data_IF_824772594494
#
_entry.id   IF_824772594494
#
_cell.length_a   1.000
_cell.length_b   1.000
_cell.length_c   1.000
_cell.angle_alpha   90.00
_cell.angle_beta   90.00
_cell.angle_gamma   90.00
#
_symmetry.space_group_name_H-M   'P 1'
#
loop_
_entity.id
_entity.type
_entity.pdbx_description
1 polymer ?
#
# COMPACT_ATOMS: atom_id res chain seq x y z
N UNK A 1 -12.66 0.89 7.61
CA UNK A 1 -11.91 -0.08 7.96
C UNK A 1 -12.57 -0.68 9.55
N UNK A 2 -11.51 0.65 10.19
CA UNK A 2 -12.01 -0.09 11.94
C UNK A 2 -13.05 -0.80 12.29
N UNK A 3 -14.31 -0.30 12.43
CA UNK A 3 -15.32 -0.55 12.56
C UNK A 3 -15.67 -1.94 11.75
N UNK A 4 -15.57 -2.57 10.94
CA UNK A 4 -15.48 -3.69 10.08
C UNK A 4 -14.66 -4.47 11.35
N UNK A 5 -13.47 -4.92 11.29
CA UNK A 5 -12.51 -5.33 12.21
C UNK A 5 -13.01 -5.29 13.90
N UNK A 6 -13.12 -4.21 14.21
CA UNK A 6 -13.70 -4.26 15.67
C UNK A 6 -15.05 -5.31 15.59
N UNK A 7 -16.54 -5.48 14.47
CA UNK A 7 -17.46 -6.63 14.13
C UNK A 7 -16.65 -7.59 14.58
N UNK A 8 -15.50 -7.96 13.62
CA UNK A 8 -15.46 -9.38 13.37
C UNK A 8 -14.44 -9.54 14.82
N UNK A 9 -13.41 -9.11 14.76
CA UNK A 9 -13.15 -9.55 16.44
C UNK A 9 -14.14 -9.58 17.06
N UNK A 10 -15.01 -8.65 18.15
CA UNK A 10 -15.91 -8.93 18.84
C UNK A 10 -16.58 -10.20 19.02
N UNK A 11 -16.89 -10.58 17.77
CA UNK A 11 -17.41 -11.90 17.66
C UNK A 11 -16.54 -13.19 17.79
N UNK A 12 -15.85 -12.90 16.89
CA UNK A 12 -15.07 -14.23 16.83
C UNK A 12 -13.99 -14.83 17.93
N UNK A 13 -13.69 -13.79 18.12
CA UNK A 13 -12.44 -13.59 19.40
C UNK A 13 -12.82 -13.57 20.71
N UNK A 14 -13.84 -12.16 21.06
CA UNK A 14 -14.28 -12.30 22.15
C UNK A 14 -15.98 -12.60 22.73
N UNK A 15 -15.60 -13.55 21.61
CA UNK A 15 -17.30 -14.06 21.56
C UNK A 15 -19.10 -13.67 21.86
N UNK A 16 -18.38 -12.46 21.68
CA UNK A 16 -19.84 -11.12 22.06
C UNK A 16 -20.33 -11.76 20.91
N UNK A 17 -21.78 -12.08 20.69
CA UNK A 17 -23.43 -12.28 20.51
C UNK A 17 -24.16 -10.67 20.41
N UNK A 18 -23.84 -10.44 18.91
CA UNK A 18 -24.79 -9.65 18.53
C UNK A 18 -26.01 -9.98 18.43
N UNK A 19 -26.90 -8.69 18.47
CA UNK A 19 -28.53 -8.95 19.34
C UNK A 19 -29.50 -8.96 17.71
N UNK A 20 -29.74 -10.04 17.62
CA UNK A 20 -30.73 -10.71 16.18
C UNK A 20 -31.99 -9.98 15.45
N UNK A 21 -32.18 -9.05 16.61
CA UNK A 21 -33.00 -7.56 15.91
C UNK A 21 -32.41 -6.45 15.57
N UNK A 22 -31.23 -6.74 15.31
CA UNK A 22 -30.83 -5.43 14.06
C UNK A 22 -29.51 -5.90 12.97
N UNK A 23 -30.21 -5.16 11.83
CA UNK A 23 -29.43 -5.46 10.62
C UNK A 23 -27.91 -4.83 11.02
N UNK A 24 -26.95 -5.62 10.36
CA UNK A 24 -25.24 -5.41 10.62
C UNK A 24 -24.80 -5.30 9.10
N UNK A 25 -24.76 -4.00 8.47
CA UNK A 25 -23.89 -3.73 7.63
C UNK A 25 -22.73 -3.54 7.66
N UNK A 26 -21.48 -3.49 6.46
CA UNK A 26 -20.27 -2.95 6.01
C UNK A 26 -20.55 -1.88 4.87
N UNK A 27 -19.67 -0.85 5.19
CA UNK A 27 -19.39 -0.30 3.96
C UNK A 27 -18.24 0.32 4.09
N UNK A 28 -17.24 0.01 3.23
CA UNK A 28 -15.93 0.01 3.55
C UNK A 28 -15.08 0.47 2.38
N UNK A 29 -15.24 2.41 1.96
CA UNK A 29 -14.48 3.00 0.98
C UNK A 29 -12.90 2.59 1.07
N UNK A 30 -12.66 2.49 0.42
CA UNK A 30 -11.13 1.89 -0.37
C UNK A 30 -10.34 3.23 -0.48
N UNK A 31 -10.22 4.02 0.85
CA UNK A 31 -9.78 4.91 1.08
C UNK A 31 -9.46 5.57 2.52
N UNK A 32 -8.53 6.70 3.09
CA UNK A 32 -8.24 7.66 4.83
C UNK A 32 -9.82 8.34 4.18
N UNK A 33 -10.13 8.30 5.44
CA UNK A 33 -11.81 9.04 5.99
C UNK A 33 -11.60 10.50 5.04
N UNK A 34 -10.23 11.38 5.24
CA UNK A 34 -9.98 12.48 4.95
C UNK A 34 -10.23 12.40 3.25
N UNK A 35 -9.99 11.55 2.39
CA UNK A 35 -9.78 11.54 1.01
C UNK A 35 -11.20 10.97 0.70
N UNK A 36 -11.74 9.79 1.17
CA UNK A 36 -13.59 10.07 1.14
C UNK A 36 -14.10 11.19 0.98
N UNK A 37 -13.70 12.14 2.12
CA UNK A 37 -14.07 13.37 2.20
C UNK A 37 -13.85 14.20 1.04
N UNK A 38 -12.77 14.68 0.75
CA UNK A 38 -12.36 15.16 -0.23
C UNK A 38 -13.07 14.82 -1.63
N UNK A 39 -12.88 13.59 -2.01
CA UNK A 39 -13.45 13.47 -2.96
C UNK A 39 -14.58 13.19 -3.49
N UNK A 40 -15.72 13.11 -2.16
CA UNK A 40 -17.31 13.62 -2.19
C UNK A 40 -17.30 15.10 -1.93
N UNK A 41 -16.07 16.07 -1.72
CA UNK A 41 -16.16 17.30 -2.06
C UNK A 41 -16.45 17.84 -4.06
N UNK A 42 -15.09 16.99 -4.24
CA UNK A 42 -15.11 17.28 -6.29
C UNK A 42 -16.18 16.77 -6.40
N UNK A 43 -17.66 16.03 -5.50
CA UNK A 43 -18.76 15.51 -6.60
C UNK A 43 -18.56 13.74 -7.08
N UNK A 44 -16.96 13.20 -6.78
CA UNK A 44 -16.53 12.00 -7.11
C UNK A 44 -16.95 11.33 -5.43
N UNK A 45 -16.32 9.89 -5.75
CA UNK A 45 -16.47 9.13 -4.88
C UNK A 45 -14.87 8.09 -4.96
N UNK A 46 -15.04 6.85 -3.95
CA UNK A 46 -13.96 5.87 -4.13
C UNK A 46 -14.88 4.86 -4.14
N UNK A 47 -13.87 4.05 -4.83
CA UNK A 47 -14.31 2.65 -4.82
C UNK A 47 -14.53 2.36 -3.01
N UNK A 48 -15.81 0.95 -3.21
CA UNK A 48 -16.28 0.92 -1.50
C UNK A 48 -16.98 -0.48 -1.90
N UNK A 49 -16.25 -1.14 -0.67
CA UNK A 49 -16.90 -2.49 -0.66
C UNK A 49 -18.09 -2.46 0.13
N UNK A 50 -18.64 -3.48 -0.22
CA UNK A 50 -20.12 -3.59 1.38
C UNK A 50 -20.41 -4.90 1.28
N UNK A 51 -20.60 -5.35 2.63
CA UNK A 51 -20.94 -6.99 2.94
C UNK A 51 -22.26 -5.96 3.97
N UNK A 52 -22.86 -7.33 3.90
CA UNK A 52 -24.33 -8.17 5.05
C UNK A 52 -23.49 -9.23 6.33
N UNK A 53 -23.97 -8.79 7.45
CA UNK A 53 -23.64 -9.94 8.49
C UNK A 53 -24.54 -10.96 8.40
N UNK A 54 -24.08 -12.74 7.68
CA UNK A 54 -24.86 -13.60 7.55
C UNK A 54 -26.38 -13.43 8.75
N UNK A 55 -25.79 -13.25 9.83
CA UNK A 55 -26.61 -13.95 10.98
C UNK A 55 -27.73 -12.80 11.75
N UNK A 56 -27.10 -11.22 10.70
CA UNK A 56 -27.96 -10.20 11.44
C UNK A 56 -28.02 -9.55 10.29
N UNK A 57 -29.14 -9.63 9.49
CA UNK A 57 -30.37 -9.22 8.36
C UNK A 57 -31.28 -9.16 8.68
N UNK A 58 -32.21 -8.54 9.53
CA UNK A 58 -33.30 -8.26 9.86
C UNK A 58 -34.06 -7.74 8.76
N UNK A 59 -35.18 -9.18 8.05
CA UNK A 59 -36.18 -8.64 6.74
C UNK A 59 -35.26 -8.72 5.66
N UNK A 60 -33.77 -9.20 5.67
CA UNK A 60 -33.24 -9.07 4.00
C UNK A 60 -32.95 -7.86 3.46
N UNK A 61 -32.63 -6.68 4.22
CA UNK A 61 -33.14 -5.59 3.33
C UNK A 61 -31.25 -4.62 3.75
N UNK A 62 -30.41 -5.48 4.26
CA UNK A 62 -29.10 -5.11 4.89
C UNK A 62 -28.22 -4.56 3.18
N UNK A 63 -28.40 -5.50 2.20
CA UNK A 63 -27.76 -4.81 0.85
C UNK A 63 -28.26 -3.80 0.80
N UNK A 64 -29.48 -3.51 0.72
CA UNK A 64 -30.25 -2.39 0.10
C UNK A 64 -29.41 -1.17 0.85
N UNK A 65 -29.77 -1.46 2.32
CA UNK A 65 -29.32 -0.50 3.14
C UNK A 65 -27.79 -0.07 2.95
N UNK A 66 -27.10 -1.31 2.51
CA UNK A 66 -24.91 -0.43 2.08
C UNK A 66 -25.35 0.06 0.55
N UNK A 67 -25.84 -0.47 0.30
CA UNK A 67 -25.72 -0.11 -1.47
C UNK A 67 -26.26 1.61 -1.39
N UNK A 68 -27.33 1.92 -0.70
CA UNK A 68 -27.83 2.99 -0.32
C UNK A 68 -26.53 3.92 0.45
N UNK A 69 -26.29 3.34 1.43
CA UNK A 69 -25.33 4.22 2.63
C UNK A 69 -23.95 4.67 1.46
N UNK A 70 -23.77 3.70 0.55
CA UNK A 70 -22.15 3.63 -0.01
C UNK A 70 -22.56 5.00 -1.20
N UNK A 71 -23.80 4.51 -2.20
CA UNK A 71 -24.55 5.72 -3.01
C UNK A 71 -24.59 7.25 -2.07
N UNK A 72 -24.84 7.04 -0.79
CA UNK A 72 -24.69 8.37 -0.29
C UNK A 72 -23.35 9.70 0.06
N UNK A 73 -22.27 8.21 -0.29
CA UNK A 73 -20.98 8.83 -0.21
C UNK A 73 -20.41 9.15 -1.60
N UNK A 74 -21.37 8.97 -2.55
CA UNK A 74 -21.33 9.17 -3.76
C UNK A 74 -20.05 7.98 -4.70
N UNK A 75 -20.08 6.79 -3.91
CA UNK A 75 -18.99 5.57 -3.96
C UNK A 75 -20.02 5.14 -5.50
N UNK A 76 -21.45 5.48 -5.73
CA UNK A 76 -21.82 4.60 -7.21
C UNK A 76 -21.24 5.10 -8.51
N UNK A 77 -20.25 5.90 -8.14
CA UNK A 77 -19.33 6.87 -9.12
C UNK A 77 -18.10 6.30 -9.63
N UNK A 78 -17.99 5.57 -8.33
CA UNK A 78 -16.38 4.58 -8.54
C UNK A 78 -16.28 3.10 -8.15
N UNK A 79 -17.16 2.90 -7.94
CA UNK A 79 -17.62 1.48 -7.92
C UNK A 79 -17.97 0.80 -6.33
N UNK A 80 -19.46 0.00 -6.29
CA UNK A 80 -19.81 -0.34 -5.13
C UNK A 80 -19.40 -1.90 -5.68
N UNK A 81 -18.95 -2.99 -4.61
CA UNK A 81 -18.59 -4.10 -5.30
C UNK A 81 -19.00 -5.40 -3.51
N UNK A 82 -19.69 -6.14 -3.65
CA UNK A 82 -19.88 -7.28 -2.70
C UNK A 82 -18.94 -7.90 -2.21
N UNK A 83 -18.44 -7.82 -1.11
CA UNK A 83 -17.48 -8.79 -0.27
C UNK A 83 -18.27 -9.46 0.92
N UNK A 84 -17.35 -9.69 2.51
CA UNK A 84 -17.58 -10.31 3.13
C UNK A 84 -16.37 -9.74 4.48
N UNK A 85 -17.47 -9.66 5.61
CA UNK A 85 -16.70 -9.06 6.95
C UNK A 85 -15.49 -9.57 7.13
N UNK A 86 -15.35 -11.00 7.08
CA UNK A 86 -13.64 -11.34 6.81
C UNK A 86 -12.85 -11.19 5.70
N UNK A 87 -13.95 -11.25 4.42
CA UNK A 87 -12.24 -11.05 3.54
C UNK A 87 -12.04 -9.59 3.91
N UNK A 88 -12.78 -8.60 4.09
CA UNK A 88 -12.47 -7.15 4.16
C UNK A 88 -11.51 -7.24 5.03
N UNK A 89 -11.78 -7.51 6.51
CA UNK A 89 -10.48 -7.07 7.67
C UNK A 89 -9.30 -8.17 7.21
N UNK A 90 -9.43 -9.07 6.86
CA UNK A 90 -8.38 -9.70 6.61
C UNK A 90 -7.35 -9.18 5.46
N UNK A 91 -8.48 -8.77 4.44
CA UNK A 91 -7.28 -8.14 3.21
C UNK A 91 -6.81 -6.58 3.85
N UNK A 92 -7.46 -5.30 4.35
CA UNK A 92 -7.19 -4.36 4.83
C UNK A 92 -6.03 -4.92 5.84
N UNK A 93 -5.90 -5.40 6.86
CA UNK A 93 -4.93 -5.87 8.03
C UNK A 93 -3.75 -6.40 6.87
N UNK A 94 -3.75 -7.04 5.97
CA UNK A 94 -2.43 -7.31 4.79
C UNK A 94 -1.93 -6.41 4.57
N UNK A 95 -3.04 -5.66 3.59
CA UNK A 95 -2.27 -4.49 2.90
C UNK A 95 -1.29 -3.71 3.64
N UNK A 96 -2.32 -2.94 4.94
CA UNK A 96 -2.30 -2.31 5.79
C UNK A 96 -0.87 -1.96 6.35
N UNK A 97 -0.57 -3.50 7.03
CA UNK A 97 0.75 -3.88 7.47
C UNK A 97 2.23 -3.99 6.76
N UNK A 98 1.76 -4.37 5.02
CA UNK A 98 2.40 -4.47 4.25
C UNK A 98 2.74 -3.40 3.48
N UNK A 99 2.23 -3.61 2.21
CA UNK A 99 2.80 -3.04 1.00
C UNK A 99 1.94 -1.46 1.82
N UNK A 100 0.74 -1.24 2.02
CA UNK A 100 0.80 0.61 2.11
C UNK A 100 1.12 1.05 3.09
N UNK A 101 1.69 0.85 4.28
CA UNK A 101 2.17 1.10 5.04
C UNK A 101 3.63 0.58 5.24
N UNK A 102 4.04 -0.90 5.66
CA UNK A 102 5.00 -1.39 6.40
C UNK A 102 6.67 -0.66 5.16
N UNK A 103 5.88 -1.23 3.77
CA UNK A 103 7.17 -1.32 3.25
C UNK A 103 7.70 0.39 2.37
N UNK A 104 6.27 0.93 2.49
CA UNK A 104 6.77 2.35 2.31
C UNK A 104 7.72 3.16 3.59
N UNK A 105 7.28 2.79 4.53
CA UNK A 105 8.20 3.33 5.74
C UNK A 105 9.46 2.60 5.81
N UNK A 106 9.61 1.58 5.70
CA UNK A 106 10.71 0.51 5.60
C UNK A 106 11.48 1.10 4.18
N UNK A 107 11.24 1.21 3.29
CA UNK A 107 11.80 1.95 2.09
C UNK A 107 12.14 3.32 2.10
N UNK A 108 11.23 4.10 2.94
CA UNK A 108 11.58 5.88 3.04
C UNK A 108 12.92 5.66 4.02
N UNK A 109 12.94 4.68 5.60
CA UNK A 109 14.42 5.24 5.97
C UNK A 109 15.76 4.13 5.51
N UNK A 110 15.27 3.07 4.21
CA UNK A 110 16.66 2.60 4.28
C UNK A 110 16.73 3.43 2.65
N UNK A 111 16.06 3.72 2.02
CA UNK A 111 16.93 4.57 1.42
C UNK A 111 17.41 5.59 1.49
N UNK A 112 16.88 6.53 2.60
CA UNK A 112 17.41 7.93 3.27
C UNK A 112 18.59 7.80 3.19
N UNK A 113 18.95 6.64 4.48
CA UNK A 113 20.35 6.26 5.08
C UNK A 113 21.19 5.61 4.02
N UNK A 114 20.98 5.19 2.74
CA UNK A 114 21.51 4.76 2.03
C UNK A 114 22.14 5.92 1.28
N UNK A 115 21.34 6.48 0.91
CA UNK A 115 21.80 8.04 0.33
C UNK A 115 22.70 8.88 1.06
N UNK A 116 22.15 8.83 1.96
CA UNK A 116 23.40 9.25 3.22
C UNK A 116 24.71 9.07 3.29
N UNK A 117 24.12 7.41 2.97
CA UNK A 117 26.06 6.99 2.93
C UNK A 117 26.95 7.20 1.95
N UNK A 118 26.26 7.14 0.82
CA UNK A 118 26.52 6.98 -1.08
C UNK A 118 27.20 8.33 -0.90
N UNK A 119 26.69 9.79 0.02
CA UNK A 119 27.32 11.02 0.18
C UNK A 119 26.05 11.98 -0.77
N UNK A 120 25.10 11.57 -1.01
CA UNK A 120 23.99 12.63 -1.39
C UNK A 120 23.17 13.22 -0.63
N UNK A 121 23.15 14.28 -0.35
CA UNK A 121 22.28 15.55 -0.36
C UNK A 121 21.02 15.21 0.40
N UNK A 122 21.43 15.16 1.90
CA UNK A 122 20.26 14.85 2.87
C UNK A 122 19.39 15.17 1.99
N UNK A 123 18.66 16.89 2.04
CA UNK A 123 18.44 17.77 1.93
C UNK A 123 17.63 16.94 0.71
N UNK A 124 17.61 17.10 -0.70
CA UNK A 124 17.42 16.15 -2.02
C UNK A 124 16.99 14.92 -1.71
N UNK A 125 17.51 13.95 -0.68
CA UNK A 125 17.00 12.35 -0.79
C UNK A 125 16.01 12.82 0.34
N UNK A 126 15.75 13.70 0.98
CA UNK A 126 14.26 13.74 1.59
C UNK A 126 13.45 13.83 0.86
N UNK A 127 13.20 14.97 0.22
CA UNK A 127 12.75 15.11 -1.37
C UNK A 127 12.07 13.96 -2.00
N UNK A 128 13.31 13.57 -2.57
CA UNK A 128 13.22 12.70 -3.21
C UNK A 128 12.15 11.74 -2.96
N UNK A 129 12.44 11.03 -1.70
CA UNK A 129 11.92 9.91 -0.85
C UNK A 129 10.29 10.65 -0.45
N UNK A 130 10.39 11.45 0.19
CA UNK A 130 9.02 12.07 0.65
C UNK A 130 7.91 12.53 -0.39
N UNK A 131 8.42 12.90 -1.92
CA UNK A 131 7.24 13.39 -2.67
C UNK A 131 7.52 12.06 -3.68
N UNK A 132 8.63 11.63 -4.06
CA UNK A 132 8.57 10.13 -4.74
C UNK A 132 7.81 9.28 -4.93
N UNK A 133 7.39 9.04 -3.59
CA UNK A 133 6.14 7.64 -3.21
C UNK A 133 5.18 7.93 -4.05
N UNK A 134 4.29 9.80 -3.79
CA UNK A 134 3.27 10.03 -3.96
C UNK A 134 3.05 9.99 -5.91
N UNK A 135 4.48 10.60 -5.97
CA UNK A 135 5.15 10.53 -7.83
C UNK A 135 5.22 9.16 -8.96
N UNK A 136 5.41 8.39 -7.65
CA UNK A 136 5.35 6.95 -8.42
C UNK A 136 4.13 6.16 -8.10
N UNK A 137 3.44 5.88 -7.19
CA UNK A 137 2.57 5.86 -6.99
C UNK A 137 1.27 6.11 -7.84
N UNK A 138 1.04 7.57 -8.21
CA UNK A 138 -0.22 7.78 -8.57
C UNK A 138 -0.38 6.92 -10.32
N UNK A 139 0.97 7.06 -10.78
CA UNK A 139 1.26 6.19 -12.22
C UNK A 139 0.53 5.23 -12.08
N UNK A 140 0.35 4.25 -10.83
CA UNK A 140 -0.49 3.03 -10.96
C UNK A 140 -1.99 3.29 -10.85
N UNK A 141 -2.57 4.15 -10.74
CA UNK A 141 -3.98 4.40 -10.96
C UNK A 141 -4.40 4.84 -12.29
N UNK A 142 -3.85 4.72 -13.25
CA UNK A 142 -3.55 4.81 -14.66
C UNK A 142 -3.97 4.23 -15.36
N UNK A 143 -3.15 3.15 -15.55
CA UNK A 143 -2.28 1.78 -16.12
C UNK A 143 -1.93 0.71 -15.43
N UNK A 144 -1.96 1.00 -13.96
CA UNK A 144 -0.89 -0.17 -13.03
C UNK A 144 0.08 -0.24 -13.28
N UNK A 145 1.04 -1.43 -13.01
CA UNK A 145 2.33 -1.58 -12.55
C UNK A 145 2.73 -1.16 -14.07
N UNK A 146 2.07 -1.95 -15.34
CA UNK A 146 2.49 -1.75 -16.68
C UNK A 146 3.10 -0.11 -17.12
N UNK A 147 1.77 0.97 -16.75
CA UNK A 147 2.12 2.64 -16.52
C UNK A 147 3.29 2.85 -15.98
N UNK A 148 3.31 2.37 -14.72
CA UNK A 148 4.50 3.00 -13.58
C UNK A 148 5.92 2.73 -14.70
N UNK A 149 6.25 1.27 -15.10
CA UNK A 149 7.16 0.75 -15.68
C UNK A 149 7.56 1.13 -17.01
N UNK A 150 6.42 1.65 -17.91
CA UNK A 150 6.76 2.23 -19.06
C UNK A 150 6.59 4.24 -18.79
N UNK A 151 7.37 4.56 -17.60
CA UNK A 151 7.64 5.93 -17.33
C UNK A 151 9.15 6.02 -17.25
N UNK A 152 9.78 4.91 -17.25
CA UNK A 152 11.41 4.38 -17.50
C UNK A 152 12.01 4.10 -18.80
N UNK A 153 13.29 4.76 -19.18
CA UNK A 153 14.04 4.24 -20.12
C UNK A 153 14.43 2.80 -19.72
N UNK A 154 14.50 2.32 -21.23
CA UNK A 154 14.77 0.11 -21.31
C UNK A 154 15.58 0.12 -20.22
N UNK A 155 16.65 0.62 -19.86
CA UNK A 155 17.79 0.15 -19.15
C UNK A 155 17.14 -0.03 -17.86
N UNK A 156 16.68 1.18 -17.31
CA UNK A 156 16.02 1.53 -16.11
C UNK A 156 14.55 0.47 -15.72
N UNK A 157 14.17 0.07 -16.93
CA UNK A 157 12.99 -0.94 -16.65
C UNK A 157 13.62 -2.26 -16.37
N UNK A 158 14.66 -2.42 -16.73
CA UNK A 158 15.28 -3.64 -17.08
C UNK A 158 15.66 -3.93 -15.50
N UNK A 159 16.32 -2.93 -14.97
CA UNK A 159 17.37 -2.63 -13.91
C UNK A 159 15.89 -2.78 -12.60
N UNK A 160 15.00 -2.12 -12.75
CA UNK A 160 13.79 -2.45 -11.57
C UNK A 160 13.27 -3.88 -11.67
N UNK A 161 13.16 -4.30 -13.02
CA UNK A 161 12.62 -5.29 -12.98
C UNK A 161 13.29 -6.82 -12.18
N UNK A 162 14.40 -6.57 -12.38
CA UNK A 162 15.78 -7.69 -11.82
C UNK A 162 15.66 -7.16 -10.01
N UNK A 163 15.87 -6.23 -9.83
CA UNK A 163 15.82 -5.34 -8.32
C UNK A 163 14.27 -5.67 -7.45
N UNK A 164 13.27 -6.03 -8.18
CA UNK A 164 11.92 -6.25 -7.73
C UNK A 164 11.85 -7.93 -7.58
N UNK A 165 12.60 -8.10 -8.90
CA UNK A 165 12.46 -10.41 -8.21
C UNK A 165 13.10 -10.48 -7.18
N UNK A 166 14.48 -10.28 -6.85
CA UNK A 166 15.51 -9.84 -6.05
C UNK A 166 14.55 -9.78 -4.52
N UNK A 167 14.25 -8.86 -4.50
CA UNK A 167 13.31 -8.16 -3.02
C UNK A 167 12.29 -8.96 -3.10
N UNK A 168 11.09 -9.54 -3.75
CA UNK A 168 10.30 -10.71 -3.97
C UNK A 168 10.93 -11.85 -2.97
N UNK A 169 11.83 -12.05 -3.76
CA UNK A 169 12.84 -13.79 -2.88
C UNK A 169 13.06 -13.18 -1.24
N UNK A 170 13.55 -12.10 -1.30
CA UNK A 170 13.75 -12.02 0.01
C UNK A 170 12.47 -11.59 1.44
N UNK A 171 11.53 -11.11 0.86
CA UNK A 171 10.14 -10.88 1.31
C UNK A 171 9.22 -11.23 1.53
N UNK A 172 8.89 -12.76 0.40
CA UNK A 172 8.09 -13.40 0.73
C UNK A 172 7.72 -14.34 1.48
N UNK A 173 8.54 -14.10 2.53
CA UNK A 173 8.50 -15.52 3.68
C UNK A 173 7.90 -14.48 4.46
N UNK A 174 8.29 -13.36 4.81
CA UNK A 174 7.48 -12.30 5.76
C UNK A 174 6.24 -12.04 5.41
N UNK A 175 5.65 -11.71 3.86
CA UNK A 175 4.66 -11.46 3.85
C UNK A 175 3.31 -12.52 4.21
N UNK A 176 4.03 -13.75 3.53
CA UNK A 176 3.61 -15.13 4.63
C UNK A 176 3.26 -14.78 5.83
N UNK A 177 4.47 -14.74 6.43
CA UNK A 177 4.59 -14.77 7.78
C UNK A 177 2.97 -13.98 8.67
N UNK A 178 2.79 -12.30 7.77
CA UNK A 178 1.99 -11.31 8.15
C UNK A 178 0.50 -11.86 7.93
N UNK A 179 0.44 -12.75 6.91
CA UNK A 179 -1.03 -13.52 6.16
C UNK A 179 -1.52 -14.01 7.57
N UNK A 180 -0.29 -14.96 7.63
CA UNK A 180 -0.63 -16.23 8.87
C UNK A 180 -1.01 -15.51 10.18
N UNK A 181 -0.35 -14.65 10.35
CA UNK A 181 -0.73 -14.32 11.55
C UNK A 181 -2.18 -13.06 11.62
N UNK A 182 -2.87 -12.24 10.72
CA UNK A 182 -3.67 -12.46 10.72
C UNK A 182 -4.81 -13.44 10.42
N UNK A 183 -4.50 -14.51 9.57
CA UNK A 183 -5.16 -15.66 9.61
C UNK A 183 -5.48 -16.02 10.53
N UNK A 184 -4.61 -16.23 11.39
CA UNK A 184 -4.77 -16.75 13.04
C UNK A 184 -5.35 -16.44 13.98
N UNK A 185 -5.34 -14.86 13.84
CA UNK A 185 -5.89 -14.05 14.83
C UNK A 185 -4.39 -13.35 15.82
N UNK A 186 -3.25 -14.22 15.68
CA UNK A 186 -2.09 -13.94 16.46
C UNK A 186 -1.63 -12.28 16.63
N UNK A 187 -2.15 -11.81 15.53
CA UNK A 187 -1.47 -10.06 15.02
C UNK A 187 -2.86 -9.53 15.85
N UNK A 188 -4.07 -9.63 16.06
CA UNK A 188 -4.55 -8.98 17.00
C UNK A 188 -4.46 -9.46 18.47
N UNK A 189 -4.51 -10.65 18.56
CA UNK A 189 -4.11 -11.36 20.00
C UNK A 189 -2.93 -10.34 20.23
N UNK A 190 -1.87 -10.20 19.49
CA UNK A 190 -0.23 -8.96 20.29
C UNK A 190 -0.36 -8.23 20.14
N UNK A 191 -0.95 -7.01 19.42
CA UNK A 191 -1.57 -6.19 19.50
C UNK A 191 -2.10 -5.45 21.14
N UNK A 192 -3.57 -6.39 21.18
CA UNK A 192 -4.65 -6.49 22.60
C UNK A 192 -3.65 -6.74 23.51
N UNK A 193 -2.76 -7.07 23.54
CA UNK A 193 -1.52 -7.64 24.95
C UNK A 193 -1.02 -6.17 25.05
N UNK A 194 -0.24 -5.78 24.09
CA UNK A 194 0.14 -3.94 24.40
C UNK A 194 -0.30 -2.89 24.47
N UNK A 195 -1.92 -3.01 24.26
CA UNK A 195 -2.75 -2.38 24.51
C UNK A 195 -3.24 -2.44 25.98
N UNK A 196 -3.47 -3.29 26.22
CA UNK A 196 -3.74 -3.81 27.85
C UNK A 196 -2.49 -3.44 28.60
N UNK A 197 -0.90 -3.40 28.06
CA UNK A 197 -0.22 -2.80 28.71
C UNK A 197 0.36 -1.52 28.47
N UNK A 198 -0.89 -0.62 28.55
CA UNK A 198 -0.25 0.78 28.27
C UNK A 198 0.26 1.28 26.72
N UNK A 199 -0.08 0.21 25.77
CA UNK A 199 0.21 0.85 24.25
C UNK A 199 2.28 1.06 24.62
N UNK A 200 2.89 0.12 25.31
CA UNK A 200 4.65 0.68 25.15
C UNK A 200 5.30 0.15 24.43
N UNK A 201 4.96 -0.95 23.56
CA UNK A 201 5.60 -1.16 21.96
C UNK A 201 4.88 -0.06 21.40
N UNK A 202 4.02 -0.07 20.96
CA UNK A 202 3.69 1.06 20.07
C UNK A 202 4.13 2.26 20.19
N UNK A 203 4.42 2.97 21.38
CA UNK A 203 4.82 4.37 21.73
C UNK A 203 6.34 4.17 21.79
N UNK A 204 6.63 3.01 21.76
CA UNK A 204 8.44 3.11 21.57
C UNK A 204 9.09 3.48 20.39
N UNK A 205 8.08 2.83 19.30
CA UNK A 205 8.14 2.54 18.07
C UNK A 205 7.75 3.76 17.38
N UNK A 206 6.71 4.57 17.62
CA UNK A 206 6.52 6.18 17.58
C UNK A 206 7.75 6.87 17.72
N UNK A 207 8.09 6.76 19.28
CA UNK A 207 9.32 7.81 19.55
C UNK A 207 10.53 7.13 18.37
N UNK A 208 10.68 5.93 18.16
CA UNK A 208 11.72 5.46 17.20
C UNK A 208 11.48 6.07 15.92
N UNK A 209 10.67 5.82 15.44
CA UNK A 209 10.18 6.74 13.80
C UNK A 209 10.39 8.77 13.66
N UNK A 210 10.06 9.05 14.79
CA UNK A 210 10.09 10.28 15.11
C UNK A 210 11.73 10.98 15.09
N UNK A 211 12.77 10.02 15.36
CA UNK A 211 14.12 10.23 15.84
C UNK A 211 15.05 9.62 14.83
N UNK A 212 14.50 8.87 13.73
CA UNK A 212 14.79 8.69 12.10
C UNK A 212 15.23 10.18 11.45
N UNK A 213 16.90 9.66 10.69
CA UNK A 213 17.33 10.59 9.97
C UNK A 213 16.57 11.34 9.00
N UNK A 214 15.56 10.42 8.22
CA UNK A 214 14.19 10.86 7.31
C UNK A 214 13.77 11.91 7.60
N UNK A 215 13.09 11.52 9.00
CA UNK A 215 11.87 12.39 9.86
C UNK A 215 12.64 13.99 9.95
N UNK A 216 13.60 13.75 10.67
CA UNK A 216 14.75 14.76 10.88
C UNK A 216 14.72 15.79 10.30
N UNK A 217 14.95 15.17 8.75
CA UNK A 217 15.75 16.03 7.37
C UNK A 217 14.76 16.80 6.82
N UNK A 218 14.81 18.27 6.70
CA UNK A 218 13.66 19.08 6.31
C UNK A 218 14.23 18.65 4.64
N UNK A 219 13.27 18.42 3.31
CA UNK A 219 13.53 18.74 2.26
C UNK A 219 14.00 19.93 1.88
N UNK A 220 14.84 19.68 0.53
CA UNK A 220 15.53 21.00 -0.29
C UNK A 220 14.20 21.50 -0.75
N UNK A 221 14.21 22.54 -0.78
CA UNK A 221 12.95 24.21 -1.86
C UNK A 221 12.94 23.65 -2.93
N UNK A 222 14.72 23.28 -3.71
CA UNK A 222 14.21 23.08 -5.08
C UNK A 222 13.51 22.01 -5.80
N UNK A 223 12.88 22.58 -6.95
CA UNK A 223 11.91 21.39 -7.57
C UNK A 223 12.70 20.44 -8.23
N UNK A 224 12.09 19.31 -8.27
CA UNK A 224 12.38 17.83 -8.64
C UNK A 224 11.00 17.64 -9.96
N UNK A 225 11.55 17.49 -10.98
CA UNK A 225 10.62 17.05 -11.67
C UNK A 225 9.74 16.06 -11.21
N UNK A 226 8.75 15.90 -12.33
CA UNK A 226 7.98 14.19 -12.43
C UNK A 226 8.99 13.51 -12.70
N UNK A 227 9.65 13.72 -14.06
CA UNK A 227 10.38 12.42 -14.71
C UNK A 227 11.95 12.14 -13.96
N UNK A 228 12.33 12.94 -13.05
CA UNK A 228 13.50 12.85 -12.04
C UNK A 228 13.01 12.02 -11.24
N UNK A 229 11.81 12.16 -10.30
CA UNK A 229 11.50 11.05 -9.64
C UNK A 229 11.55 9.87 -9.98
N UNK A 230 11.52 9.80 -11.03
CA UNK A 230 11.66 8.25 -11.95
C UNK A 230 12.73 8.08 -12.34
N UNK A 231 13.83 8.72 -12.57
CA UNK A 231 14.85 8.63 -13.22
C UNK A 231 15.95 8.26 -12.18
N UNK A 232 15.68 8.97 -10.97
CA UNK A 232 16.30 8.77 -9.81
C UNK A 232 16.30 8.06 -8.61
N UNK A 233 14.50 7.17 -8.64
CA UNK A 233 13.98 6.40 -7.83
C UNK A 233 13.98 5.28 -8.36
N UNK A 234 15.05 4.21 -9.46
CA UNK A 234 14.56 3.43 -9.39
C UNK A 234 14.44 2.28 -8.30
N UNK A 235 14.87 2.28 -7.27
CA UNK A 235 14.90 1.66 -6.50
C UNK A 235 13.85 1.39 -5.67
N UNK A 236 13.26 3.14 -5.41
CA UNK A 236 11.79 3.16 -5.08
C UNK A 236 10.73 2.54 -5.77
N UNK A 237 10.73 2.79 -6.97
CA UNK A 237 9.79 1.73 -8.02
C UNK A 237 10.02 0.34 -8.29
N UNK A 238 11.23 -0.37 -7.59
CA UNK A 238 11.38 -1.78 -7.76
C UNK A 238 10.55 -2.24 -6.04
N UNK A 239 10.65 -1.09 -5.07
CA UNK A 239 10.01 -1.41 -3.48
C UNK A 239 8.65 -1.38 -4.00
N UNK A 240 8.38 -0.70 -5.10
CA UNK A 240 6.82 -0.38 -5.25
C UNK A 240 6.41 -1.88 -6.00
N UNK A 241 6.98 -2.27 -6.80
CA UNK A 241 6.69 -3.19 -8.06
C UNK A 241 6.84 -4.41 -7.04
N UNK A 242 7.44 -5.33 -6.38
CA UNK A 242 7.79 -5.97 -5.64
C UNK A 242 6.61 -6.26 -3.97
N UNK A 243 6.53 -5.32 -3.48
CA UNK A 243 5.21 -5.21 -2.47
C UNK A 243 3.95 -5.09 -3.13
N UNK A 244 4.07 -4.64 -4.07
CA UNK A 244 2.85 -4.68 -5.08
C UNK A 244 2.14 -6.37 -4.98
N UNK A 245 2.85 -6.51 -6.36
CA UNK A 245 2.94 -7.97 -6.17
C UNK A 245 2.64 -8.85 -5.22
N UNK A 246 3.65 -8.73 -4.15
CA UNK A 246 3.57 -9.72 -3.14
C UNK A 246 2.22 -9.60 -2.22
N UNK A 247 2.04 -8.51 -1.98
CA UNK A 247 0.90 -8.44 -1.42
C UNK A 247 -0.61 -9.35 -2.18
N UNK A 248 -0.70 -8.96 -2.98
CA UNK A 248 -2.19 -9.10 -4.24
C UNK A 248 -1.29 -10.79 -4.25
N UNK A 249 -0.46 -11.60 -4.63
CA UNK A 249 -0.16 -12.80 -4.92
C UNK A 249 -0.27 -13.61 -3.47
N UNK A 250 0.05 -13.14 -2.47
CA UNK A 250 0.01 -13.23 -1.10
C UNK A 250 -1.73 -13.61 -0.87
N UNK A 251 -2.47 -12.89 -0.64
CA UNK A 251 -3.31 -12.51 -0.23
C UNK A 251 -4.46 -13.53 -1.52
N UNK A 252 -4.49 -13.51 -2.67
CA UNK A 252 -5.20 -14.31 -3.26
C UNK A 252 -4.82 -15.85 -2.60
N UNK A 253 -3.42 -16.77 -2.81
CA UNK A 253 -3.03 -17.43 -2.47
C UNK A 253 -3.54 -17.30 -0.90
N UNK A 254 -4.21 -17.29 -0.19
CA UNK A 254 -4.77 -17.12 0.60
C UNK A 254 -6.26 -17.62 0.79
N UNK A 255 -6.69 -16.78 -0.17
CA UNK A 255 -8.15 -17.45 -0.74
C UNK A 255 -9.04 -16.18 -0.64
N UNK A 256 -8.06 -14.84 -0.88
CA UNK A 256 -8.99 -13.46 -1.01
C UNK A 256 -9.27 -13.45 -2.59
N UNK A 257 -10.24 -12.66 -2.51
CA UNK A 257 -10.47 -12.16 -4.10
C UNK A 257 -9.73 -11.43 -4.40
N UNK A 258 -9.33 -11.35 -5.69
CA UNK A 258 -8.54 -11.33 -6.45
C UNK A 258 -8.56 -9.13 -6.60
N UNK A 259 -10.33 -8.83 -6.73
CA UNK A 259 -10.15 -7.73 -7.15
C UNK A 259 -10.62 -6.98 -5.28
N UNK A 260 -10.71 -8.32 -3.84
CA UNK A 260 -9.89 -7.50 -2.72
C UNK A 260 -8.61 -7.06 -2.57
N UNK A 261 -8.25 -8.07 -2.79
CA UNK A 261 -6.71 -8.06 -3.19
C UNK A 261 -5.77 -6.62 -3.79
N UNK A 262 -6.47 -6.74 -5.30
CA UNK A 262 -6.10 -5.49 -5.77
C UNK A 262 -6.25 -4.18 -5.07
N UNK A 263 -7.28 -3.55 -4.53
CA UNK A 263 -7.52 -2.99 -3.98
C UNK A 263 -6.79 -2.48 -2.33
N UNK A 264 -6.38 -3.56 -1.85
CA UNK A 264 -5.28 -3.82 -0.90
C UNK A 264 -3.87 -3.64 -0.89
N UNK A 265 -3.72 -3.85 -2.07
CA UNK A 265 -2.19 -3.76 -2.98
C UNK A 265 -1.45 -2.94 -3.31
N UNK A 266 -2.61 -2.23 -4.59
CA UNK A 266 -2.23 -1.66 -5.35
C UNK A 266 -3.09 0.02 -5.83
N UNK A 267 -4.19 -0.12 -5.18
CA UNK A 267 -5.31 1.03 -5.78
C UNK A 267 -5.59 2.00 -4.40
N UNK A 268 -5.07 1.39 -3.27
CA UNK A 268 -4.95 3.02 -2.34
C UNK A 268 -3.75 2.88 -2.10
N UNK A 269 -2.38 2.11 -2.47
CA UNK A 269 -1.24 2.64 -2.38
C UNK A 269 -1.03 4.53 -2.60
N UNK A 270 -1.72 5.07 -3.65
CA UNK A 270 -0.90 6.30 -3.94
C UNK A 270 -1.52 7.04 -2.67
N UNK A 271 -3.19 7.06 -2.15
CA UNK A 271 -3.60 7.54 -1.05
C UNK A 271 -2.84 7.24 0.15
N UNK A 272 -1.85 6.79 0.45
CA UNK A 272 -0.93 6.61 2.09
C UNK A 272 0.35 7.19 1.52
N UNK A 273 0.56 7.31 -0.18
CA UNK A 273 2.00 7.98 -0.80
C UNK A 273 1.45 9.21 -0.39
N UNK A 274 0.48 9.72 -0.91
CA UNK A 274 0.50 10.94 -0.06
C UNK A 274 0.30 11.69 1.29
N UNK A 275 0.22 10.65 1.81
CA UNK A 275 0.00 11.01 3.50
C UNK A 275 1.24 11.05 3.35
N UNK A 276 2.09 10.41 3.28
CA UNK A 276 3.55 10.60 3.36
C UNK A 276 4.43 11.63 2.78
N UNK A 277 3.98 12.31 1.35
CA UNK A 277 4.47 13.39 0.83
C UNK A 277 4.08 14.67 1.38
N UNK A 278 2.79 14.90 2.44
CA UNK A 278 2.23 15.86 2.99
C UNK A 278 2.78 15.87 4.62
N UNK A 279 3.26 14.77 5.47
CA UNK A 279 2.88 14.08 6.45
C UNK A 279 4.06 13.73 7.27
N UNK A 280 5.59 13.23 6.46
CA UNK A 280 6.11 12.09 6.20
C UNK A 280 5.62 11.17 7.41
N UNK A 281 6.35 10.19 8.03
CA UNK A 281 6.15 8.76 8.44
C UNK A 281 5.34 9.07 9.93
N UNK A 282 5.77 10.39 10.82
CA UNK A 282 5.32 10.07 12.02
C UNK A 282 4.08 10.77 12.23
N UNK A 283 3.56 11.75 11.41
CA UNK A 283 2.42 12.35 11.15
C UNK A 283 1.48 11.57 10.31
N UNK A 284 1.93 10.75 9.24
CA UNK A 284 1.16 9.32 8.97
C UNK A 284 1.26 8.21 8.93
N UNK A 285 1.52 7.72 10.32
CA UNK A 285 1.37 6.66 11.35
C UNK A 285 0.23 7.17 12.40
N UNK A 286 0.05 8.48 12.57
CA UNK A 286 -0.74 9.15 13.42
C UNK A 286 -2.00 9.25 13.16
N UNK A 287 -2.25 9.52 11.92
CA UNK A 287 -3.74 9.77 11.30
C UNK A 287 -4.06 8.22 10.64
N UNK A 288 -3.44 7.20 10.34
CA UNK A 288 -4.42 6.13 9.96
C UNK A 288 -4.70 5.55 11.01
N UNK A 289 -5.84 3.96 11.12
CA UNK A 289 -5.92 3.02 12.02
C UNK A 289 -4.79 3.14 12.95
N UNK A 290 -5.27 2.83 14.42
CA UNK A 290 -3.82 1.92 15.52
C UNK A 290 -3.56 0.21 15.14
N UNK A 291 -4.73 0.01 14.27
CA UNK A 291 -4.28 -1.59 13.81
C UNK A 291 -3.47 -1.74 12.52
N UNK A 292 -3.78 -0.20 11.60
CA UNK A 292 -2.46 -0.17 10.15
C UNK A 292 -1.30 0.05 10.98
N UNK A 293 -1.05 1.32 11.67
CA UNK A 293 0.00 1.94 12.44
C UNK A 293 0.92 0.67 13.26
N UNK A 294 0.23 0.06 14.27
CA UNK A 294 0.58 -1.22 14.79
C UNK A 294 1.58 -2.38 13.92
N UNK A 295 0.82 -2.58 12.97
CA UNK A 295 1.15 -3.62 12.09
C UNK A 295 2.41 -2.75 11.03
N UNK A 296 2.48 -1.70 10.68
CA UNK A 296 3.72 -1.06 9.72
C UNK A 296 4.66 -1.31 10.55
N UNK A 297 4.89 -0.75 11.85
CA UNK A 297 6.08 -0.92 12.95
C UNK A 297 6.25 -2.44 13.10
N UNK A 298 5.22 -3.29 13.09
CA UNK A 298 5.92 -4.70 12.95
C UNK A 298 6.37 -4.78 11.76
N UNK A 299 6.21 -4.79 10.78
CA UNK A 299 6.36 -5.19 9.38
C UNK A 299 7.86 -4.69 8.90
N UNK A 300 8.01 -3.09 9.69
CA UNK A 300 9.27 -2.26 9.62
C UNK A 300 10.51 -3.19 10.46
N UNK A 301 10.00 -3.28 11.89
CA UNK A 301 11.05 -4.08 12.55
C UNK A 301 11.73 -5.30 12.25
N UNK A 302 10.84 -6.06 11.23
CA UNK A 302 11.47 -7.41 10.65
C UNK A 302 12.11 -7.44 9.21
N UNK A 303 11.68 -6.11 8.25
CA UNK A 303 11.63 -6.27 7.17
C UNK A 303 13.18 -5.45 7.18
N UNK A 304 13.72 -4.46 7.59
CA UNK A 304 14.91 -3.48 8.06
C UNK A 304 16.19 -4.84 7.91
N UNK A 305 16.35 -5.64 8.68
CA UNK A 305 17.30 -6.49 9.16
C UNK A 305 17.19 -7.24 8.06
N UNK A 306 15.77 -8.32 7.38
CA UNK A 306 16.04 -8.72 6.38
C UNK A 306 16.63 -8.19 5.19
N UNK A 307 16.31 -7.06 4.50
CA UNK A 307 17.02 -6.02 3.29
C UNK A 307 18.40 -5.48 3.75
N UNK A 308 18.75 -5.70 4.99
CA UNK A 308 20.03 -5.15 5.13
C UNK A 308 21.38 -5.75 3.72
N UNK A 309 21.22 -6.27 3.69
CA UNK A 309 22.51 -7.04 2.78
C UNK A 309 22.10 -7.11 1.37
N UNK A 310 21.02 -6.86 0.91
CA UNK A 310 20.63 -6.30 -0.25
C UNK A 310 20.96 -4.79 -0.48
N UNK A 311 20.39 -3.53 0.77
CA UNK A 311 20.62 -2.49 0.73
C UNK A 311 22.55 -2.27 1.02
N UNK A 312 23.85 -3.45 0.99
CA UNK A 312 24.78 -3.14 1.35
C UNK A 312 25.62 -3.02 -0.27
N UNK A 313 24.63 -3.30 -1.17
CA UNK A 313 24.99 -3.76 -2.74
C UNK A 313 24.36 -2.23 -3.48
N UNK A 314 23.15 -1.52 -3.03
CA UNK A 314 22.51 -0.46 -3.26
C UNK A 314 24.06 0.58 -3.44
N UNK A 315 23.98 1.05 -5.16
CA UNK A 315 24.30 2.40 -5.36
C UNK A 315 23.89 3.12 -5.98
N UNK A 316 24.43 4.41 -6.54
CA UNK A 316 23.94 5.14 -6.92
C UNK A 316 23.31 5.47 -8.25
N UNK A 317 23.82 4.76 -9.13
CA UNK A 317 23.22 3.95 -10.11
C UNK A 317 21.75 3.52 -10.01
N UNK A 318 21.21 3.24 -8.83
CA UNK A 318 19.50 2.78 -8.67
C UNK A 318 18.92 4.02 -8.08
N UNK A 319 19.53 4.84 -7.32
CA UNK A 319 18.72 5.84 -6.40
C UNK A 319 20.12 6.80 -6.35
N UNK A 320 19.18 7.87 -6.29
CA UNK A 320 19.52 9.07 -6.75
C UNK A 320 20.20 10.03 -8.38
N UNK A 321 21.44 10.69 -8.18
CA UNK A 321 21.33 11.57 -9.46
C UNK A 321 22.41 10.62 -10.38
N UNK A 322 22.97 9.92 -10.60
CA UNK A 322 23.95 8.92 -11.07
C UNK A 322 23.79 7.86 -12.01
N UNK A 323 21.90 7.73 -12.03
CA UNK A 323 21.20 6.77 -11.71
C UNK A 323 21.24 6.25 -13.75
N UNK A 324 21.33 4.73 -13.82
CA UNK A 324 21.28 4.05 -15.05
C UNK A 324 20.50 4.56 -15.91
N UNK A 325 18.61 5.06 -15.45
CA UNK A 325 18.19 5.41 -16.32
C UNK A 325 18.71 6.50 -17.64
N UNK A 326 19.20 7.37 -17.02
CA UNK A 326 20.31 8.20 -18.09
C UNK A 326 21.41 7.72 -18.70
N UNK A 327 21.80 6.41 -18.88
CA UNK A 327 22.25 5.50 -19.89
C UNK A 327 21.65 5.42 -21.53
N UNK A 328 22.81 5.15 -22.06
CA UNK A 328 22.59 5.35 -23.59
C UNK A 328 22.91 4.11 -23.99
N UNK A 329 23.48 3.08 -23.24
CA UNK A 329 23.47 1.83 -23.03
C UNK A 329 22.47 1.00 -24.15
N UNK A 330 22.36 -0.01 -24.83
CA UNK A 330 21.55 -1.10 -25.86
C UNK A 330 21.48 -1.84 -24.86
N UNK A 331 20.02 -2.13 -25.06
CA UNK A 331 19.33 -3.35 -24.03
C UNK A 331 19.17 -4.72 -25.04
N UNK A 332 19.30 -5.79 -24.41
CA UNK A 332 18.55 -7.21 -25.00
C UNK A 332 17.07 -6.44 -24.91
N UNK A 333 16.83 -7.03 -26.47
CA UNK A 333 15.43 -6.34 -27.05
C UNK A 333 14.89 -7.55 -26.46
N UNK A 334 14.79 -8.96 -26.61
CA UNK A 334 14.39 -10.25 -26.42
C UNK A 334 13.97 -9.89 -24.54
N UNK A 335 15.24 -10.30 -24.38
CA UNK A 335 14.92 -9.95 -22.66
C UNK A 335 13.84 -8.40 -22.07
N UNK A 336 13.74 -7.50 -23.05
CA UNK A 336 12.87 -6.35 -22.68
C UNK A 336 11.45 -6.67 -22.62
N UNK A 337 10.98 -7.59 -23.95
CA UNK A 337 9.85 -7.86 -24.58
C UNK A 337 9.39 -9.04 -23.28
N UNK A 338 10.00 -10.51 -22.67
CA UNK A 338 9.77 -11.03 -21.88
C UNK A 338 9.07 -10.59 -20.56
N UNK A 339 10.29 -9.19 -19.99
CA UNK A 339 9.75 -8.19 -19.07
C UNK A 339 8.52 -7.54 -19.29
N UNK A 340 8.38 -7.13 -20.32
CA UNK A 340 6.88 -6.27 -20.64
C UNK A 340 5.92 -7.36 -21.05
N UNK A 341 6.40 -8.76 -21.08
CA UNK A 341 5.00 -9.44 -21.45
C UNK A 341 4.88 -10.28 -19.83
N UNK A 342 6.02 -10.31 -19.01
CA UNK A 342 6.06 -10.85 -17.62
C UNK A 342 4.54 -9.68 -16.81
N UNK A 343 4.92 -8.36 -16.73
CA UNK A 343 4.22 -7.20 -15.94
C UNK A 343 2.94 -7.34 -16.79
N UNK A 344 2.81 -7.54 -18.24
CA UNK A 344 1.32 -7.15 -18.69
C UNK A 344 0.51 -8.57 -18.37
N UNK A 345 1.11 -9.49 -18.30
CA UNK A 345 0.25 -10.60 -18.10
C UNK A 345 0.08 -11.24 -16.37
N UNK A 346 0.73 -10.75 -15.52
CA UNK A 346 0.23 -10.91 -13.94
C UNK A 346 -0.87 -10.31 -13.90
N UNK A 347 -2.04 -11.47 -13.13
CA UNK A 347 -2.93 -11.63 -12.71
C UNK A 347 -3.68 -10.03 -12.39
N UNK A 348 -2.58 -9.08 -11.37
CA UNK A 348 -2.61 -7.93 -10.62
C UNK A 348 -3.41 -7.12 -11.94
N UNK A 349 -2.60 -7.20 -12.87
CA UNK A 349 -2.82 -6.44 -14.14
C UNK A 349 -3.69 -6.43 -15.22
N UNK A 350 -4.16 -7.76 -14.81
CA UNK A 350 -5.75 -8.14 -15.81
C UNK A 350 -6.27 -7.47 -15.19
N UNK A 351 -6.52 -8.07 -13.50
CA UNK A 351 -7.97 -7.32 -12.64
C UNK A 351 -7.52 -6.02 -12.77
N UNK A 352 -6.88 -5.56 -12.64
CA UNK A 352 -6.72 -4.10 -12.83
C UNK A 352 -7.02 -3.15 -13.77
N UNK A 353 -7.25 -4.20 -15.18
CA UNK A 353 -7.69 -3.35 -16.14
C UNK A 353 -8.73 -3.71 -16.44
N UNK A 354 -9.42 -4.30 -15.81
CA UNK A 354 -10.82 -4.66 -15.70
C UNK A 354 -11.59 -3.49 -14.71
N UNK A 355 -11.27 -3.56 -13.72
CA UNK A 355 -11.93 -2.76 -12.57
C UNK A 355 -11.47 -1.16 -13.33
N UNK A 356 -10.41 -0.78 -13.75
CA UNK A 356 -10.30 0.23 -13.55
C UNK A 356 -11.79 1.09 -15.21
N UNK A 357 -11.89 0.07 -15.69
CA UNK A 357 -12.74 -0.11 -16.97
C UNK A 357 -14.29 0.20 -16.08
N UNK A 358 -14.80 0.16 -15.08
CA UNK A 358 -15.84 0.39 -14.52
C UNK A 358 -15.71 1.74 -13.19
N UNK A 359 -14.82 2.46 -13.27
CA UNK A 359 -13.78 3.28 -12.15
C UNK A 359 -14.78 4.71 -13.47
N UNK A 360 -16.41 5.32 -13.24
CA UNK A 360 -16.12 6.38 -14.47
C UNK A 360 -15.18 8.19 -13.59
N UNK A 361 -14.68 7.73 -12.72
CA UNK A 361 -13.63 9.08 -12.38
C UNK A 361 -12.15 8.62 -13.16
N UNK A 362 -12.04 7.74 -13.83
CA UNK A 362 -11.02 7.94 -15.00
C UNK A 362 -11.02 7.64 -16.42
N UNK A 363 -12.55 8.14 -16.70
CA UNK A 363 -12.34 8.30 -17.82
C UNK A 363 -12.33 9.66 -18.20
N UNK A 364 -11.88 10.69 -17.62
CA UNK A 364 -11.94 12.30 -18.22
C UNK A 364 -10.12 12.21 -18.00
N UNK A 365 -9.65 11.78 -17.80
CA UNK A 365 -8.34 11.81 -18.39
C UNK A 365 -7.71 12.04 -18.96
N UNK A 366 -8.13 11.32 -19.77
CA UNK A 366 -7.82 11.53 -21.21
C UNK A 366 -8.31 12.64 -22.63
#
# INVERSE_FOLDING_TARGET
SSAASDVYKRQVEEGIKIRKDITVIMVAPKSPGSEVREEYLRGFGVPTLIAVHPENDLNGIGFDAAKAYAVSLGSNKAGVLESSFVAEVKSDLMGEQTILCGMLQTGSILCFNKMKELGIDPNYSAKLIQHGWETITESLKHGGITNMMDRLSNPGKVKVFELSEELKLILAPLFIKHMDNVLSGSFSETMMKDWKNDDKELLSWREQTSKTDFEMTEPTSDEISEQEYFNNGLLMIAIVKAGVELAYETMVEAGIKEESAYYESLHELPLIANLISRKKLYEMNSIISDTAEYGCYLFNNEAIPLLSKFFDKVETDIIGSDSISNSTDSVDNIKLIEINETIRYHSIEIIGDELRQYMTSMKTAI
#
